data_IF_097803841442
#
_entry.id   IF_097803841442
#
_cell.length_a   1.000
_cell.length_b   1.000
_cell.length_c   1.000
_cell.angle_alpha   90.00
_cell.angle_beta   90.00
_cell.angle_gamma   90.00
#
_symmetry.space_group_name_H-M   'P 1'
#
loop_
_entity.id
_entity.type
_entity.pdbx_description
1 polymer ?
#
# COMPACT_ATOMS: atom_id res chain seq x y z
N UNK A 1 47.66 55.30 -3.17
CA UNK A 1 47.13 55.31 -4.26
C UNK A 1 46.13 54.39 -3.85
N UNK A 2 44.92 55.26 -3.44
CA UNK A 2 44.22 56.57 -4.17
C UNK A 2 43.72 55.87 -5.37
N UNK A 3 42.93 55.88 -6.09
CA UNK A 3 41.30 56.92 -5.90
C UNK A 3 40.16 55.92 -5.96
N UNK A 4 39.11 55.44 -5.07
CA UNK A 4 38.56 56.45 -4.57
C UNK A 4 37.64 57.68 -5.31
N UNK A 5 36.44 57.06 -5.66
CA UNK A 5 35.45 58.66 -5.37
C UNK A 5 33.98 57.44 -5.97
N UNK A 6 32.87 58.21 -5.14
CA UNK A 6 31.80 57.99 -5.54
C UNK A 6 30.68 59.39 -5.79
N UNK A 7 29.90 59.79 -6.04
CA UNK A 7 28.79 60.19 -5.31
C UNK A 7 27.32 60.31 -5.62
N UNK A 8 26.77 60.48 -5.06
CA UNK A 8 24.70 60.17 -5.05
C UNK A 8 24.03 60.74 -6.07
N UNK A 9 23.05 60.42 -6.42
CA UNK A 9 21.70 60.74 -6.58
C UNK A 9 21.40 62.38 -7.53
N UNK A 10 21.06 62.14 -8.58
CA UNK A 10 19.88 63.23 -9.31
C UNK A 10 18.21 62.55 -9.97
N UNK A 11 17.05 62.51 -9.07
CA UNK A 11 16.29 62.15 -8.91
C UNK A 11 15.36 63.22 -10.29
N UNK A 12 15.39 63.14 -11.59
CA UNK A 12 14.50 63.63 -11.82
C UNK A 12 12.91 62.43 -12.37
N UNK A 13 11.95 63.52 -11.84
CA UNK A 13 10.65 63.13 -12.33
C UNK A 13 10.11 63.23 -13.77
N UNK A 14 9.45 61.88 -14.20
CA UNK A 14 8.17 62.74 -15.48
C UNK A 14 7.10 61.59 -15.18
N UNK A 15 6.24 62.11 -15.00
CA UNK A 15 4.81 61.61 -14.72
C UNK A 15 4.46 61.34 -16.35
N UNK A 16 3.38 60.55 -17.21
CA UNK A 16 2.09 60.11 -17.10
C UNK A 16 1.92 58.40 -17.87
N UNK A 17 1.24 57.72 -17.70
CA UNK A 17 -0.11 57.39 -17.19
C UNK A 17 -0.32 55.85 -17.16
N UNK A 18 -1.25 55.70 -16.51
CA UNK A 18 -1.96 54.50 -16.60
C UNK A 18 -3.12 54.22 -18.13
N UNK A 19 -2.66 52.97 -17.78
CA UNK A 19 -3.18 51.68 -18.69
C UNK A 19 -2.94 50.77 -19.59
N UNK A 20 -2.94 49.33 -18.82
CA UNK A 20 -3.74 48.42 -18.98
C UNK A 20 -3.51 46.85 -17.92
N UNK A 21 -4.28 46.33 -17.70
CA UNK A 21 -4.80 45.61 -16.48
C UNK A 21 -4.00 44.25 -17.42
N UNK A 22 -2.95 43.51 -17.61
CA UNK A 22 -2.44 42.64 -18.07
C UNK A 22 -2.74 41.73 -16.95
N UNK A 23 -3.70 41.16 -16.60
CA UNK A 23 -4.28 39.97 -15.49
C UNK A 23 -3.17 39.22 -15.06
N UNK A 24 -2.39 38.93 -13.98
CA UNK A 24 -2.19 37.84 -13.52
C UNK A 24 -2.76 36.93 -13.68
N UNK A 25 -2.86 35.67 -14.28
CA UNK A 25 -3.47 34.21 -14.81
C UNK A 25 -3.10 33.53 -13.40
N UNK A 26 -3.95 33.75 -12.65
CA UNK A 26 -4.19 33.01 -11.70
C UNK A 26 -4.16 31.36 -11.95
N UNK A 27 -3.18 30.43 -11.59
CA UNK A 27 -3.53 29.04 -11.84
C UNK A 27 -4.66 28.52 -11.73
N UNK A 28 -5.45 28.47 -12.88
CA UNK A 28 -7.09 27.75 -13.48
C UNK A 28 -6.63 27.06 -12.09
N UNK A 29 -7.76 27.39 -11.19
CA UNK A 29 -8.12 26.05 -10.01
C UNK A 29 -8.61 24.90 -10.85
N UNK A 30 -7.87 24.32 -11.08
CA UNK A 30 -8.20 22.54 -11.32
C UNK A 30 -8.90 22.08 -10.17
N UNK A 31 -10.30 22.67 -9.79
CA UNK A 31 -10.79 21.79 -8.77
C UNK A 31 -11.00 20.19 -9.52
N UNK A 32 -10.41 19.14 -9.41
CA UNK A 32 -10.67 18.54 -9.87
C UNK A 32 -11.44 17.78 -8.74
N UNK A 33 -12.66 17.31 -9.61
CA UNK A 33 -14.05 16.67 -9.06
C UNK A 33 -13.91 15.35 -9.07
N UNK A 34 -13.47 14.93 -7.87
CA UNK A 34 -12.72 13.74 -7.27
C UNK A 34 -13.27 12.85 -7.93
N UNK A 35 -13.47 11.68 -8.77
CA UNK A 35 -15.19 10.71 -9.19
C UNK A 35 -14.80 9.47 -7.80
N UNK A 36 -13.87 9.18 -7.36
CA UNK A 36 -13.71 8.43 -6.57
C UNK A 36 -14.33 8.55 -4.90
N UNK A 37 -15.43 7.71 -4.87
CA UNK A 37 -16.39 7.73 -3.46
C UNK A 37 -15.43 8.10 -2.77
N UNK A 38 -14.45 6.76 -2.20
CA UNK A 38 -13.84 7.03 -0.87
C UNK A 38 -13.08 8.04 -0.67
N UNK A 39 -12.32 8.57 -1.74
CA UNK A 39 -11.87 9.96 -1.58
C UNK A 39 -12.56 11.43 -1.41
N UNK A 40 -14.10 11.25 -2.03
CA UNK A 40 -14.69 12.40 -1.72
C UNK A 40 -15.04 12.12 -0.22
N UNK A 41 -15.50 10.45 0.46
CA UNK A 41 -15.66 10.51 1.47
C UNK A 41 -14.41 11.06 2.63
N UNK A 42 -13.04 10.75 2.16
CA UNK A 42 -12.01 11.34 3.14
C UNK A 42 -11.68 12.95 3.25
N UNK A 43 -12.09 13.43 2.05
CA UNK A 43 -12.21 15.43 1.72
C UNK A 43 -13.60 15.31 2.52
N UNK A 44 -14.67 14.95 2.37
CA UNK A 44 -15.29 15.03 3.57
C UNK A 44 -15.17 15.41 4.82
N UNK A 45 -14.72 14.01 5.57
CA UNK A 45 -14.11 13.90 6.82
C UNK A 45 -13.47 14.70 7.09
N UNK A 46 -12.01 14.82 6.29
CA UNK A 46 -10.70 16.03 6.50
C UNK A 46 -11.54 17.84 6.45
N UNK A 47 -12.37 18.14 5.63
CA UNK A 47 -13.21 19.34 5.76
C UNK A 47 -13.98 19.61 7.39
N UNK A 48 -14.31 18.68 7.99
CA UNK A 48 -14.71 18.59 9.55
C UNK A 48 -14.15 18.50 10.25
N UNK A 49 -13.06 18.55 9.94
CA UNK A 49 -12.14 18.48 11.03
C UNK A 49 -11.86 20.00 11.75
N UNK A 50 -11.33 20.70 11.07
CA UNK A 50 -11.20 21.93 11.21
C UNK A 50 -9.67 22.26 11.96
N UNK A 51 -9.67 22.77 13.46
CA UNK A 51 -8.85 22.71 14.17
C UNK A 51 -8.51 21.54 15.08
N UNK A 52 -9.38 20.86 15.09
CA UNK A 52 -9.54 19.40 16.16
C UNK A 52 -8.13 18.48 15.80
N UNK A 53 -8.41 17.20 16.51
CA UNK A 53 -7.40 16.17 15.80
C UNK A 53 -8.58 15.40 15.62
N UNK A 54 -9.99 14.99 16.01
CA UNK A 54 -10.87 14.20 15.21
C UNK A 54 -12.26 15.17 15.11
N UNK A 55 -12.74 14.95 14.06
CA UNK A 55 -14.26 16.05 14.09
C UNK A 55 -15.49 15.27 15.05
N UNK A 56 -16.17 16.29 14.97
CA UNK A 56 -17.16 15.60 15.96
C UNK A 56 -18.70 14.98 15.23
N UNK A 57 -19.20 14.53 15.65
CA UNK A 57 -20.47 13.42 15.28
C UNK A 57 -21.47 14.54 14.52
N UNK A 58 -21.62 15.59 15.96
CA UNK A 58 -22.49 16.62 15.65
C UNK A 58 -22.38 17.15 13.93
N UNK A 59 -21.13 17.07 13.79
CA UNK A 59 -20.52 17.94 12.09
C UNK A 59 -21.08 17.08 11.15
N UNK A 60 -21.54 16.05 11.40
CA UNK A 60 -22.21 14.57 10.29
C UNK A 60 -23.25 15.70 9.65
N UNK A 61 -23.71 15.70 8.31
CA UNK A 61 -24.87 16.56 8.11
C UNK A 61 -25.10 15.54 6.87
N UNK A 62 -26.15 14.65 7.24
CA UNK A 62 -27.15 13.50 6.77
C UNK A 62 -27.14 13.88 5.26
N UNK A 63 -28.03 15.42 4.87
CA UNK A 63 -28.18 15.68 3.85
C UNK A 63 -27.03 16.01 2.71
N UNK A 64 -25.72 15.73 2.81
CA UNK A 64 -24.40 16.21 2.31
C UNK A 64 -23.82 14.97 1.93
N UNK A 65 -24.28 14.07 2.24
CA UNK A 65 -24.09 12.40 2.40
C UNK A 65 -24.85 12.12 0.56
N UNK A 66 -25.92 12.11 0.31
CA UNK A 66 -26.48 12.19 -1.28
C UNK A 66 -25.47 10.78 -2.20
N UNK A 67 -24.86 11.56 -2.54
CA UNK A 67 -23.82 10.23 -3.53
C UNK A 67 -23.25 9.30 -2.70
N UNK A 68 -22.98 9.28 -1.34
CA UNK A 68 -22.57 8.07 -0.94
C UNK A 68 -23.38 7.22 0.56
N UNK A 69 -24.48 7.92 0.69
CA UNK A 69 -25.59 7.53 2.07
C UNK A 69 -25.94 6.15 1.73
N UNK A 70 -26.07 5.57 0.45
CA UNK A 70 -27.06 4.22 0.42
C UNK A 70 -25.42 3.20 0.05
N UNK A 71 -24.32 3.76 0.20
CA UNK A 71 -23.10 2.95 1.05
C UNK A 71 -22.54 3.19 1.82
N UNK A 72 -23.11 3.46 2.65
CA UNK A 72 -22.58 3.93 3.89
C UNK A 72 -23.02 3.45 5.28
N UNK A 73 -22.25 3.46 6.69
CA UNK A 73 -22.57 2.44 7.87
C UNK A 73 -21.77 3.55 8.85
N UNK A 74 -23.25 3.50 9.87
CA UNK A 74 -22.43 4.27 11.23
C UNK A 74 -22.28 3.20 12.19
N UNK A 75 -21.38 3.09 13.22
CA UNK A 75 -21.54 2.60 13.87
C UNK A 75 -21.27 3.46 15.62
N UNK A 76 -21.76 2.92 16.08
CA UNK A 76 -21.53 3.89 18.20
C UNK A 76 -20.91 2.74 18.58
N UNK A 77 -19.88 3.47 19.67
CA UNK A 77 -18.87 2.40 20.65
C UNK A 77 -19.04 2.82 22.04
N UNK A 78 -20.00 3.58 21.95
CA UNK A 78 -20.36 3.85 23.70
C UNK A 78 -20.73 3.16 24.46
N UNK A 79 -21.48 1.86 23.60
CA UNK A 79 -22.19 0.55 24.02
C UNK A 79 -20.93 -0.70 24.45
N UNK A 80 -19.59 -0.41 23.84
CA UNK A 80 -18.69 -1.11 23.89
C UNK A 80 -17.74 -1.77 22.75
N UNK A 81 -16.70 -1.95 22.58
CA UNK A 81 -15.82 -2.38 21.44
C UNK A 81 -16.03 -3.84 20.55
N UNK A 82 -16.71 -4.51 21.25
CA UNK A 82 -16.84 -6.04 20.82
C UNK A 82 -18.05 -6.35 19.91
N UNK A 83 -19.13 -5.54 20.47
CA UNK A 83 -19.94 -5.41 19.60
C UNK A 83 -20.72 -3.86 19.80
N UNK A 84 -20.42 -3.10 18.39
CA UNK A 84 -20.98 -1.81 18.56
C UNK A 84 -21.90 -1.92 17.95
N UNK A 85 -22.78 -0.54 18.09
CA UNK A 85 -24.37 -0.71 17.67
C UNK A 85 -24.02 -0.13 16.35
N UNK A 86 -24.88 -0.57 15.56
CA UNK A 86 -25.58 0.37 14.18
C UNK A 86 -26.70 0.72 14.17
N UNK A 87 -25.92 2.23 14.12
CA UNK A 87 -26.78 3.44 14.13
C UNK A 87 -27.37 3.84 12.97
N UNK A 88 -26.71 3.34 11.52
CA UNK A 88 -26.97 3.88 10.22
C UNK A 88 -26.62 2.75 9.60
N UNK A 89 -27.08 2.01 8.28
CA UNK A 89 -26.90 1.61 6.88
C UNK A 89 -27.11 1.44 6.13
N UNK A 90 -27.07 2.38 4.99
CA UNK A 90 -27.19 2.84 3.68
C UNK A 90 -28.12 1.53 3.30
N UNK A 91 -29.16 1.77 1.90
CA UNK A 91 -30.03 1.17 1.36
C UNK A 91 -29.53 0.07 0.55
N UNK A 92 -28.28 0.39 -0.48
CA UNK A 92 -27.39 -0.36 -1.24
C UNK A 92 -26.83 -1.40 -0.44
N UNK A 93 -25.98 -1.35 0.63
CA UNK A 93 -25.42 -2.50 1.78
C UNK A 93 -26.46 -3.13 2.30
N UNK A 94 -27.60 -2.79 2.50
CA UNK A 94 -28.71 -3.74 3.29
C UNK A 94 -29.29 -4.67 2.33
N UNK A 95 -29.55 -3.76 1.30
CA UNK A 95 -29.80 -4.83 0.32
C UNK A 95 -28.69 -5.53 -0.20
N UNK A 96 -27.23 -6.03 -0.43
CA UNK A 96 -26.68 -6.60 -0.97
C UNK A 96 -26.03 -7.49 0.56
N UNK A 97 -25.95 -7.72 1.63
CA UNK A 97 -26.03 -8.09 2.84
C UNK A 97 -27.38 -9.21 3.13
N UNK A 98 -28.71 -9.12 2.58
CA UNK A 98 -29.69 -9.61 2.23
C UNK A 98 -30.58 -9.27 3.91
N UNK A 99 -30.36 -7.86 4.52
CA UNK A 99 -30.66 -7.62 5.73
C UNK A 99 -32.02 -7.77 5.66
N UNK A 100 -32.74 -8.40 5.46
CA UNK A 100 -34.13 -8.36 6.56
C UNK A 100 -34.81 -8.24 7.64
N UNK A 101 -35.22 -7.08 8.04
CA UNK A 101 -35.22 -6.39 9.33
C UNK A 101 -34.57 -5.73 9.70
N UNK A 102 -35.16 -5.34 11.33
CA UNK A 102 -34.06 -3.64 11.85
C UNK A 102 -33.03 -4.85 12.37
N UNK A 103 -31.75 -4.29 12.19
CA UNK A 103 -30.55 -4.57 12.93
C UNK A 103 -29.92 -3.29 13.98
N UNK A 104 -29.75 -4.19 15.03
CA UNK A 104 -29.44 -3.08 16.31
C UNK A 104 -27.98 -2.86 16.65
N UNK A 105 -27.29 -3.84 16.25
CA UNK A 105 -25.41 -4.40 16.76
C UNK A 105 -25.33 -5.90 15.89
N UNK A 106 -23.57 -5.19 15.30
CA UNK A 106 -23.00 -5.68 14.60
C UNK A 106 -23.16 -7.37 14.41
N UNK A 107 -23.33 -8.22 15.65
CA UNK A 107 -23.84 -9.69 15.71
C UNK A 107 -25.26 -9.98 14.99
N UNK A 108 -25.85 -8.99 14.86
CA UNK A 108 -27.00 -9.28 13.90
C UNK A 108 -27.05 -9.34 12.40
N UNK A 109 -25.45 -8.78 12.11
CA UNK A 109 -25.14 -8.85 10.37
C UNK A 109 -24.97 -10.45 10.02
N UNK A 110 -25.45 -10.84 9.22
CA UNK A 110 -24.84 -12.38 8.54
C UNK A 110 -23.78 -12.63 8.56
N UNK A 111 -22.55 -13.20 9.29
CA UNK A 111 -21.60 -13.62 8.33
C UNK A 111 -20.70 -13.89 7.39
N UNK A 112 -20.14 -13.83 6.55
CA UNK A 112 -19.54 -13.44 5.09
C UNK A 112 -20.54 -12.59 4.42
N UNK A 113 -21.14 -11.13 5.26
CA UNK A 113 -21.15 -10.02 4.22
C UNK A 113 -20.54 -8.98 4.00
N UNK A 114 -20.42 -7.54 3.66
CA UNK A 114 -19.61 -6.27 3.45
C UNK A 114 -19.68 -6.53 5.40
N UNK A 115 -20.93 -6.11 5.46
CA UNK A 115 -20.37 -5.40 7.45
C UNK A 115 -19.36 -5.97 8.00
N UNK A 116 -20.14 -7.87 7.63
CA UNK A 116 -19.14 -8.43 8.79
C UNK A 116 -17.44 -8.61 8.25
N UNK A 117 -17.31 -7.81 7.48
CA UNK A 117 -15.75 -7.78 6.93
C UNK A 117 -15.22 -6.36 7.71
N UNK A 118 -16.33 -5.28 7.91
CA UNK A 118 -15.85 -4.47 8.52
C UNK A 118 -14.93 -4.17 9.58
N UNK A 119 -15.84 -5.08 10.28
CA UNK A 119 -15.04 -5.70 12.08
C UNK A 119 -13.96 -5.83 12.23
N UNK A 120 -13.13 -6.59 11.34
CA UNK A 120 -11.87 -7.10 11.27
C UNK A 120 -10.62 -5.73 11.05
N UNK A 121 -11.71 -4.48 10.65
CA UNK A 121 -10.60 -3.32 10.68
C UNK A 121 -10.86 -2.34 11.61
N UNK A 122 -12.35 -2.04 12.05
CA UNK A 122 -12.06 -0.98 13.39
C UNK A 122 -11.37 -0.85 14.69
N UNK A 123 -10.90 -2.22 14.74
CA UNK A 123 -9.93 -2.04 15.98
C UNK A 123 -8.36 -1.18 16.09
N UNK A 124 -8.30 -1.11 14.28
CA UNK A 124 -6.65 -0.88 14.05
C UNK A 124 -6.88 1.02 14.17
N UNK A 125 -8.28 0.95 13.32
CA UNK A 125 -9.03 2.63 13.25
C UNK A 125 -8.49 3.06 14.79
N UNK A 126 -9.46 2.61 16.00
CA UNK A 126 -9.63 2.90 17.28
C UNK A 126 -8.30 2.68 17.73
N UNK A 127 -6.81 2.03 17.08
CA UNK A 127 -5.82 1.96 18.09
C UNK A 127 -4.78 3.03 17.40
N UNK A 128 -4.98 3.69 15.98
CA UNK A 128 -4.47 4.55 15.39
C UNK A 128 -4.95 6.21 15.31
N UNK A 129 -6.42 6.33 15.68
CA UNK A 129 -7.14 7.55 15.70
C UNK A 129 -7.15 8.25 14.11
N UNK A 130 -7.01 7.51 12.95
CA UNK A 130 -6.91 7.79 11.64
C UNK A 130 -8.19 7.08 11.14
N UNK A 131 -7.92 7.93 9.68
CA UNK A 131 -9.01 7.24 8.73
C UNK A 131 -8.16 5.77 8.21
N UNK A 132 -9.14 4.76 8.38
CA UNK A 132 -8.45 3.37 7.01
C UNK A 132 -9.33 3.05 6.07
N UNK A 133 -8.73 3.13 5.11
CA UNK A 133 -8.80 2.77 3.71
C UNK A 133 -8.23 1.32 3.72
N UNK A 134 -9.19 0.41 2.99
CA UNK A 134 -9.31 -1.24 2.74
C UNK A 134 -10.24 -1.43 1.77
N UNK A 135 -9.58 -2.74 1.14
CA UNK A 135 -9.71 -3.07 0.00
C UNK A 135 -9.91 -4.87 0.23
N UNK A 136 -10.45 -5.36 -0.24
CA UNK A 136 -10.44 -7.03 -0.72
C UNK A 136 -11.28 -7.50 -1.42
N UNK A 137 -11.07 -9.04 -1.76
CA UNK A 137 -11.51 -10.02 -2.50
C UNK A 137 -12.55 -10.96 -1.50
N UNK A 138 -13.76 -11.19 -1.23
CA UNK A 138 -14.50 -12.76 -0.81
C UNK A 138 -15.49 -12.55 -1.62
N UNK A 139 -15.89 -14.14 -1.29
CA UNK A 139 -17.09 -15.23 -1.69
C UNK A 139 -18.04 -14.46 -0.88
N UNK A 140 -18.96 -14.46 -1.24
CA UNK A 140 -20.39 -13.67 -0.56
C UNK A 140 -21.18 -14.69 -0.10
N UNK A 141 -22.00 -14.84 0.72
CA UNK A 141 -23.45 -15.78 0.89
C UNK A 141 -23.90 -16.25 -0.41
N UNK A 142 -23.88 -15.69 -1.69
CA UNK A 142 -24.66 -16.20 -2.76
C UNK A 142 -23.67 -16.88 -3.76
N UNK A 143 -22.22 -17.26 -3.25
CA UNK A 143 -21.50 -17.73 -3.80
C UNK A 143 -20.35 -17.05 -4.86
N UNK A 144 -20.79 -15.56 -4.97
CA UNK A 144 -20.46 -14.73 -5.93
C UNK A 144 -18.97 -14.03 -5.64
N UNK A 145 -18.15 -13.99 -6.34
CA UNK A 145 -17.20 -13.15 -5.77
C UNK A 145 -17.11 -11.58 -5.89
N UNK A 146 -16.75 -10.95 -4.48
CA UNK A 146 -17.21 -9.98 -4.58
C UNK A 146 -15.92 -8.91 -4.20
N UNK A 147 -15.40 -8.19 -5.41
CA UNK A 147 -14.43 -7.25 -4.88
C UNK A 147 -14.85 -5.83 -4.41
N UNK A 148 -14.38 -5.74 -3.06
CA UNK A 148 -15.28 -4.10 -2.43
C UNK A 148 -13.86 -3.46 -2.13
N UNK A 149 -13.94 -2.07 -1.84
CA UNK A 149 -13.49 -1.32 -1.28
C UNK A 149 -13.74 0.33 -0.39
N UNK A 150 -13.60 0.36 0.49
CA UNK A 150 -14.47 0.81 1.63
C UNK A 150 -13.14 1.66 2.26
N UNK A 151 -13.92 2.99 2.90
CA UNK A 151 -12.59 3.98 3.78
C UNK A 151 -14.05 3.63 5.27
N UNK A 152 -12.84 3.92 6.43
CA UNK A 152 -13.68 3.77 7.71
C UNK A 152 -13.20 4.69 8.40
N UNK A 153 -13.96 5.85 9.18
CA UNK A 153 -13.53 6.86 9.74
C UNK A 153 -14.08 7.58 10.91
N UNK A 154 -12.89 8.13 12.06
CA UNK A 154 -13.38 7.45 13.54
C UNK A 154 -14.10 9.41 13.49
N UNK A 155 -14.79 9.08 14.53
CA UNK A 155 -15.31 10.70 14.86
C UNK A 155 -15.63 10.50 16.79
N UNK A 156 -15.47 11.15 17.20
CA UNK A 156 -15.35 11.55 18.69
C UNK A 156 -16.77 13.19 19.11
N UNK A 157 -16.97 12.56 20.39
CA UNK A 157 -17.68 13.64 20.75
C UNK A 157 -17.02 14.93 21.79
N UNK A 158 -16.05 14.16 22.60
CA UNK A 158 -14.74 15.37 23.09
C UNK A 158 -13.77 15.59 22.19
N UNK A 159 -13.34 15.17 21.26
CA UNK A 159 -11.41 15.06 20.91
C UNK A 159 -10.70 14.50 21.87
N UNK A 160 -11.42 13.58 22.53
CA UNK A 160 -10.21 12.49 22.78
C UNK A 160 -10.41 10.99 22.66
N UNK A 161 -11.97 10.78 22.87
CA UNK A 161 -12.10 9.41 22.68
C UNK A 161 -13.50 9.16 21.07
N UNK A 162 -12.65 7.96 20.58
CA UNK A 162 -13.38 8.00 19.54
C UNK A 162 -14.58 6.72 19.65
N UNK A 163 -16.08 8.15 19.67
CA UNK A 163 -16.91 6.71 20.24
C UNK A 163 -18.22 6.51 18.74
N UNK A 164 -17.31 7.17 17.77
CA UNK A 164 -18.21 6.63 16.21
C UNK A 164 -17.45 6.49 15.09
N UNK A 165 -17.87 5.48 14.31
CA UNK A 165 -17.13 5.26 13.40
C UNK A 165 -17.89 5.36 12.02
N UNK A 166 -17.84 6.17 11.00
CA UNK A 166 -18.23 6.50 9.45
C UNK A 166 -18.03 5.46 8.67
N UNK A 167 -18.34 4.56 7.62
CA UNK A 167 -17.66 4.09 7.02
C UNK A 167 -18.42 4.01 5.27
N UNK A 168 -17.98 4.08 4.64
CA UNK A 168 -18.65 4.37 3.15
C UNK A 168 -17.60 2.74 2.11
N UNK A 169 -18.37 1.82 1.56
CA UNK A 169 -18.54 1.19 0.84
C UNK A 169 -18.47 0.94 -0.75
N UNK A 170 -17.91 1.22 -1.39
CA UNK A 170 -18.39 0.03 -2.90
C UNK A 170 -17.64 -1.27 -3.10
N UNK A 171 -18.65 -1.82 -3.84
CA UNK A 171 -18.04 -2.83 -4.14
C UNK A 171 -18.51 -3.46 -5.82
N UNK A 172 -17.81 -4.63 -6.34
CA UNK A 172 -18.28 -5.37 -7.64
C UNK A 172 -18.57 -6.66 -7.28
N UNK A 173 -19.92 -6.90 -8.21
CA UNK A 173 -20.28 -8.82 -8.29
C UNK A 173 -19.21 -9.00 -9.33
N UNK A 174 -18.49 -10.17 -8.88
CA UNK A 174 -18.16 -10.72 -10.36
C UNK A 174 -18.96 -11.81 -10.78
N UNK A 175 -19.62 -12.12 -11.87
CA UNK A 175 -20.32 -13.13 -12.68
C UNK A 175 -19.87 -14.66 -12.11
N UNK A 176 -20.25 -15.21 -11.12
CA UNK A 176 -19.75 -16.71 -10.79
C UNK A 176 -19.70 -18.24 -11.56
N UNK A 177 -18.64 -18.22 -11.46
CA UNK A 177 -18.16 -19.60 -12.06
C UNK A 177 -19.49 -20.57 -12.50
N UNK A 178 -20.39 -21.45 -11.96
CA UNK A 178 -21.35 -22.11 -12.57
C UNK A 178 -22.57 -21.51 -13.17
N UNK A 179 -22.78 -19.83 -12.96
CA UNK A 179 -23.22 -19.19 -14.06
C UNK A 179 -23.14 -19.09 -15.16
N UNK A 180 -21.84 -18.83 -15.55
CA UNK A 180 -20.86 -19.03 -16.86
C UNK A 180 -20.83 -20.23 -17.06
N UNK A 181 -20.80 -21.46 -16.55
CA UNK A 181 -20.99 -22.52 -17.38
C UNK A 181 -22.45 -22.75 -17.51
N UNK A 182 -23.30 -23.04 -17.02
CA UNK A 182 -24.79 -22.51 -17.48
C UNK A 182 -25.02 -21.75 -18.70
N UNK A 183 -24.82 -20.55 -18.58
CA UNK A 183 -24.92 -19.44 -19.47
C UNK A 183 -24.30 -20.12 -21.32
N UNK A 184 -23.17 -20.79 -21.04
CA UNK A 184 -22.27 -21.57 -21.79
C UNK A 184 -23.13 -22.59 -22.30
N UNK A 185 -23.29 -23.68 -21.88
CA UNK A 185 -24.33 -24.91 -22.15
C UNK A 185 -25.13 -24.09 -23.21
N UNK A 186 -26.45 -23.24 -22.41
CA UNK A 186 -27.23 -22.38 -23.54
C UNK A 186 -27.02 -22.52 -24.60
N UNK A 187 -25.95 -21.55 -24.25
CA UNK A 187 -25.19 -20.48 -25.89
C UNK A 187 -24.70 -21.49 -26.99
N UNK A 188 -23.99 -22.86 -26.40
CA UNK A 188 -23.66 -24.61 -26.78
C UNK A 188 -24.94 -25.06 -27.66
N UNK A 189 -26.09 -25.30 -26.64
CA UNK A 189 -27.41 -26.03 -26.90
C UNK A 189 -27.74 -24.63 -28.31
N UNK A 190 -28.06 -23.87 -28.02
CA UNK A 190 -28.43 -22.89 -29.48
C UNK A 190 -27.96 -22.49 -30.50
N UNK A 191 -26.37 -23.03 -30.43
CA UNK A 191 -25.37 -23.22 -31.66
C UNK A 191 -25.74 -24.46 -32.38
N UNK A 192 -25.70 -25.23 -31.58
CA UNK A 192 -25.73 -26.74 -31.88
C UNK A 192 -27.75 -27.42 -32.94
N UNK A 193 -28.67 -26.08 -32.48
CA UNK A 193 -30.01 -25.87 -33.23
C UNK A 193 -30.16 -25.27 -34.19
N UNK A 194 -28.93 -24.70 -34.46
CA UNK A 194 -29.12 -23.49 -35.35
C UNK A 194 -28.66 -24.18 -36.91
N UNK A 195 -29.93 -24.24 -37.56
CA UNK A 195 -29.87 -24.39 -39.09
C UNK A 195 -28.78 -24.16 -39.83
N UNK A 196 -28.09 -24.18 -40.58
CA UNK A 196 -26.74 -23.90 -41.35
C UNK A 196 -27.35 -22.91 -42.54
N UNK A 197 -26.77 -21.53 -42.89
CA UNK A 197 -27.44 -21.20 -43.52
C UNK A 197 -26.95 -21.81 -45.09
N UNK A 198 -28.18 -21.39 -45.85
CA UNK A 198 -28.00 -21.97 -47.26
C UNK A 198 -27.03 -20.71 -48.37
N UNK A 199 -26.35 -21.29 -49.02
CA UNK A 199 -25.54 -20.64 -49.94
C UNK A 199 -26.05 -19.29 -50.87
N UNK A 200 -26.42 -18.22 -50.33
CA UNK A 200 -27.08 -16.90 -51.25
C UNK A 200 -25.88 -16.66 -52.17
N UNK A 201 -26.32 -16.22 -53.66
CA UNK A 201 -25.17 -15.78 -54.23
C UNK A 201 -25.79 -14.34 -54.64
N UNK A 202 -24.43 -13.61 -54.64
CA UNK A 202 -24.48 -11.93 -54.12
C UNK A 202 -24.75 -11.43 -55.15
N UNK A 203 -25.73 -10.27 -55.55
CA UNK A 203 -26.38 -9.66 -56.22
C UNK A 203 -26.63 -8.03 -55.72
N UNK A 204 -26.11 -7.33 -56.30
CA UNK A 204 -26.80 -5.74 -56.79
C UNK A 204 -27.40 -5.08 -55.95
N UNK A 205 -27.45 -3.83 -55.75
CA UNK A 205 -26.40 -2.90 -55.78
C UNK A 205 -26.92 -1.14 -55.66
N UNK A 206 -26.02 -0.71 -55.55
CA UNK A 206 -26.52 0.80 -55.50
C UNK A 206 -27.87 1.49 -54.89
N UNK A 207 -28.51 2.51 -53.82
CA UNK A 207 -29.67 3.16 -53.82
C UNK A 207 -29.49 3.19 -52.48
N UNK A 208 -29.57 5.11 -52.47
CA UNK A 208 -29.92 5.66 -51.05
C UNK A 208 -31.51 5.73 -50.56
N UNK A 209 -31.57 5.52 -49.31
CA UNK A 209 -32.33 6.56 -48.49
C UNK A 209 -32.42 6.51 -46.63
N UNK A 210 -32.89 7.64 -46.00
CA UNK A 210 -32.83 7.80 -44.53
C UNK A 210 -33.73 6.74 -43.85
N UNK A 211 -33.33 6.38 -42.84
CA UNK A 211 -34.21 5.37 -41.63
C UNK A 211 -33.87 5.66 -40.73
N UNK A 212 -34.00 6.15 -39.35
CA UNK A 212 -33.57 6.94 -37.96
C UNK A 212 -33.55 5.43 -37.22
N UNK A 213 -32.57 5.36 -36.39
CA UNK A 213 -32.41 4.52 -35.74
C UNK A 213 -32.33 4.89 -34.19
N UNK A 214 -33.52 4.43 -33.33
CA UNK A 214 -33.73 4.78 -31.81
C UNK A 214 -32.31 4.77 -31.24
N UNK A 215 -31.79 5.59 -29.70
CA UNK A 215 -30.99 5.24 -29.14
C UNK A 215 -31.31 4.10 -28.08
N UNK A 216 -31.00 3.18 -28.45
CA UNK A 216 -30.65 2.09 -27.45
C UNK A 216 -29.69 2.68 -25.98
N UNK A 217 -30.33 2.92 -24.81
CA UNK A 217 -29.31 3.14 -23.87
C UNK A 217 -28.81 1.82 -23.95
N UNK A 218 -27.82 1.41 -24.14
CA UNK A 218 -27.13 0.08 -23.39
C UNK A 218 -25.74 0.74 -22.93
N UNK A 219 -25.63 0.73 -21.60
CA UNK A 219 -24.55 0.94 -20.89
C UNK A 219 -23.47 0.95 -21.85
N UNK A 220 -22.24 1.48 -22.05
CA UNK A 220 -21.38 1.63 -22.65
C UNK A 220 -20.29 1.02 -21.65
N UNK A 221 -19.50 -0.03 -21.78
CA UNK A 221 -18.40 -0.72 -21.41
C UNK A 221 -17.15 0.45 -21.15
N UNK A 222 -17.50 0.93 -19.47
CA UNK A 222 -16.30 1.56 -19.27
C UNK A 222 -14.73 0.46 -19.12
N UNK A 223 -14.71 -0.19 -20.09
CA UNK A 223 -13.61 -0.92 -19.96
C UNK A 223 -12.47 0.48 -20.27
N UNK A 224 -12.54 1.22 -18.97
CA UNK A 224 -11.40 2.20 -19.16
C UNK A 224 -10.11 1.61 -18.98
N UNK A 225 -9.56 1.29 -20.26
CA UNK A 225 -8.03 1.10 -21.13
C UNK A 225 -7.56 2.22 -20.42
N UNK A 226 -6.69 1.52 -19.11
CA UNK A 226 -5.67 2.43 -18.55
C UNK A 226 -5.17 3.22 -19.52
N UNK A 227 -5.25 4.50 -19.32
CA UNK A 227 -4.29 5.23 -20.64
C UNK A 227 -2.57 5.36 -19.86
N UNK A 228 -2.16 4.32 -21.19
CA UNK A 228 -0.82 3.83 -20.57
C UNK A 228 0.19 4.30 -21.52
N UNK A 229 -0.36 4.89 -22.52
CA UNK A 229 0.22 6.07 -23.55
C UNK A 229 1.12 7.11 -22.59
N UNK A 230 0.48 7.63 -21.58
CA UNK A 230 1.29 8.80 -20.86
C UNK A 230 3.12 8.13 -19.86
N UNK A 231 3.77 7.14 -20.32
CA UNK A 231 4.38 6.49 -19.43
C UNK A 231 5.56 5.67 -20.60
N UNK A 232 5.92 6.24 -21.84
CA UNK A 232 7.02 5.42 -22.71
C UNK A 232 8.01 6.10 -21.82
N UNK A 233 8.95 4.68 -22.09
CA UNK A 233 10.42 4.31 -21.82
C UNK A 233 11.12 6.20 -22.49
N UNK A 234 11.41 7.08 -21.88
CA UNK A 234 12.21 8.38 -22.34
C UNK A 234 13.47 7.70 -23.62
N UNK A 235 14.02 8.46 -24.56
CA UNK A 235 14.96 8.52 -25.41
C UNK A 235 16.38 7.98 -24.59
N UNK A 236 17.18 6.78 -25.30
CA UNK A 236 18.28 6.36 -24.35
C UNK A 236 19.27 7.14 -24.21
N UNK A 237 19.11 8.38 -24.95
CA UNK A 237 19.86 9.74 -24.72
C UNK A 237 19.38 10.69 -23.74
N UNK A 238 18.25 10.63 -23.24
CA UNK A 238 17.53 11.34 -22.18
C UNK A 238 18.56 11.42 -20.98
N UNK A 239 18.81 12.60 -20.25
CA UNK A 239 19.51 12.86 -19.06
C UNK A 239 18.74 11.96 -17.91
N UNK A 240 19.57 11.24 -17.11
CA UNK A 240 19.89 10.11 -15.96
C UNK A 240 18.40 10.64 -14.83
N UNK A 241 18.43 12.65 -15.01
CA UNK A 241 17.38 13.24 -13.99
C UNK A 241 16.13 12.61 -13.99
N UNK A 242 15.52 12.46 -16.03
CA UNK A 242 14.52 12.41 -16.24
C UNK A 242 14.14 10.83 -16.29
N UNK A 243 14.77 9.97 -16.95
CA UNK A 243 14.74 8.49 -15.94
C UNK A 243 14.37 8.56 -14.81
N UNK A 244 15.18 9.22 -13.92
CA UNK A 244 14.42 9.04 -12.24
C UNK A 244 13.25 9.88 -12.20
N UNK A 245 12.75 10.84 -12.71
CA UNK A 245 11.08 11.48 -12.92
C UNK A 245 10.32 10.79 -13.14
N UNK A 246 10.33 10.14 -14.23
CA UNK A 246 9.83 8.62 -15.07
C UNK A 246 9.60 7.73 -13.85
N UNK A 247 10.19 7.33 -13.37
CA UNK A 247 10.52 6.48 -12.21
C UNK A 247 9.73 6.69 -11.19
N UNK A 248 9.85 7.93 -10.46
CA UNK A 248 9.25 8.33 -9.57
C UNK A 248 7.44 8.94 -9.59
N UNK A 249 7.48 9.52 -10.75
CA UNK A 249 5.93 9.57 -10.93
C UNK A 249 5.04 7.87 -11.21
N UNK A 250 6.08 7.15 -11.90
CA UNK A 250 5.69 5.57 -11.72
C UNK A 250 5.09 5.16 -10.16
N UNK A 251 6.04 5.30 -9.61
CA UNK A 251 5.56 5.14 -7.77
C UNK A 251 5.16 5.71 -7.41
N UNK A 252 4.77 7.57 -7.29
CA UNK A 252 3.95 7.65 -6.99
C UNK A 252 2.33 7.52 -7.45
N UNK A 253 2.14 7.11 -8.79
CA UNK A 253 1.38 6.88 -8.86
C UNK A 253 0.69 5.43 -8.07
N UNK A 254 1.87 4.58 -8.13
CA UNK A 254 1.48 3.68 -7.34
C UNK A 254 1.04 3.63 -6.03
N UNK A 255 1.39 4.79 -5.47
CA UNK A 255 1.10 5.55 -3.94
C UNK A 255 -0.14 6.18 -3.90
N UNK A 256 -0.76 6.58 -4.77
CA UNK A 256 -1.92 7.35 -5.02
C UNK A 256 -3.36 6.54 -5.39
N UNK A 257 -2.83 5.74 -6.71
CA UNK A 257 -3.44 5.00 -6.89
C UNK A 257 -3.91 3.97 -5.90
N UNK A 258 -4.47 3.66 -5.15
CA UNK A 258 -5.14 2.63 -4.36
C UNK A 258 -4.73 1.46 -4.32
N UNK A 259 -3.69 0.53 -4.41
CA UNK A 259 -3.18 -0.59 -4.58
C UNK A 259 -3.65 -1.24 -5.98
N UNK A 260 -4.27 -1.18 -6.94
CA UNK A 260 -5.41 -1.82 -7.98
C UNK A 260 -4.95 -2.16 -9.19
N UNK A 261 -4.07 -2.43 -9.37
CA UNK A 261 -2.97 -3.21 -10.32
C UNK A 261 -1.59 -3.84 -9.57
N UNK A 262 -1.23 -5.20 -9.76
CA UNK A 262 0.01 -5.66 -9.99
C UNK A 262 1.20 -5.26 -11.11
N UNK A 263 0.07 -5.03 -12.08
CA UNK A 263 0.55 -4.47 -13.14
C UNK A 263 1.28 -2.97 -13.26
N UNK A 264 0.26 -2.15 -12.38
CA UNK A 264 0.76 -0.56 -12.51
C UNK A 264 2.23 -1.00 -11.23
N UNK A 265 2.22 -1.58 -10.28
CA UNK A 265 3.22 -1.98 -9.44
C UNK A 265 4.80 -2.48 -10.53
N UNK A 266 4.25 -3.50 -11.17
CA UNK A 266 5.05 -4.00 -11.55
C UNK A 266 5.88 -3.02 -12.94
N UNK A 267 4.93 -2.41 -13.43
CA UNK A 267 5.63 -1.10 -14.34
C UNK A 267 6.35 -0.69 -13.66
N UNK A 268 6.25 0.47 -12.01
CA UNK A 268 6.70 1.11 -11.70
C UNK A 268 8.52 0.22 -10.87
N UNK A 269 7.87 -0.60 -10.67
CA UNK A 269 9.36 -1.60 -10.54
C UNK A 269 10.34 -2.01 -11.77
N UNK A 270 9.70 -1.89 -12.94
CA UNK A 270 10.19 -2.28 -14.47
C UNK A 270 11.14 -0.67 -14.38
N UNK A 271 10.08 0.48 -14.75
CA UNK A 271 10.45 1.97 -14.68
C UNK A 271 12.16 2.39 -13.67
N UNK A 272 11.78 1.65 -12.30
CA UNK A 272 13.01 2.03 -11.47
C UNK A 272 14.07 0.78 -11.71
N UNK A 273 14.25 -0.27 -12.90
CA UNK A 273 15.06 -1.10 -12.96
C UNK A 273 15.54 -0.54 -14.00
N UNK A 274 14.82 0.02 -15.29
CA UNK A 274 15.33 1.02 -16.47
C UNK A 274 16.25 1.84 -16.11
N UNK A 275 15.90 2.81 -14.93
CA UNK A 275 16.46 3.73 -14.51
C UNK A 275 18.08 3.23 -14.04
N UNK A 276 17.90 2.02 -13.15
CA UNK A 276 19.34 1.39 -12.72
C UNK A 276 20.37 1.00 -13.75
N UNK A 277 19.77 0.50 -14.96
CA UNK A 277 20.35 0.63 -16.04
C UNK A 277 21.07 1.67 -16.50
N UNK A 278 20.55 2.36 -16.66
CA UNK A 278 20.74 3.79 -17.10
C UNK A 278 22.31 4.05 -16.14
N UNK A 279 21.80 4.06 -15.25
CA UNK A 279 22.12 4.53 -13.50
C UNK A 279 24.16 4.02 -13.76
N UNK A 280 23.97 2.92 -13.87
CA UNK A 280 25.22 1.80 -14.46
C UNK A 280 25.82 2.48 -15.65
N UNK A 281 25.30 2.45 -16.76
CA UNK A 281 26.21 3.45 -18.08
C UNK A 281 26.67 4.87 -17.66
N UNK A 282 25.81 5.61 -16.36
CA UNK A 282 26.70 6.81 -16.09
C UNK A 282 26.72 6.83 -14.73
N UNK A 283 27.65 6.10 -14.22
CA UNK A 283 28.54 6.31 -12.85
C UNK A 283 28.93 7.60 -12.39
N UNK A 284 29.01 9.01 -12.94
CA UNK A 284 29.55 9.88 -12.24
C UNK A 284 27.88 10.51 -11.64
N UNK A 285 26.95 10.96 -12.90
CA UNK A 285 25.49 11.02 -13.09
C UNK A 285 25.17 10.39 -11.58
N UNK A 286 24.98 9.34 -11.61
CA UNK A 286 24.30 8.14 -10.42
C UNK A 286 24.76 9.15 -9.16
N UNK A 287 26.21 9.11 -9.59
CA UNK A 287 26.92 9.56 -7.67
C UNK A 287 26.27 10.66 -7.36
N UNK A 288 26.39 11.74 -8.25
CA UNK A 288 25.94 13.16 -8.00
C UNK A 288 24.54 13.08 -7.29
N UNK A 289 23.64 12.13 -7.72
CA UNK A 289 22.49 12.13 -7.83
C UNK A 289 22.09 11.09 -6.05
N UNK A 290 23.02 9.96 -5.65
CA UNK A 290 22.96 9.86 -4.50
C UNK A 290 23.96 10.52 -3.19
N UNK A 291 24.83 11.53 -3.43
CA UNK A 291 24.57 12.87 -2.88
C UNK A 291 23.82 13.52 -2.49
N UNK A 292 22.90 14.45 -3.15
CA UNK A 292 22.12 15.17 -3.85
C UNK A 292 21.05 14.47 -2.46
N UNK A 293 20.56 12.95 -2.63
CA UNK A 293 19.75 13.05 -1.77
C UNK A 293 20.42 11.63 -0.61
N UNK A 294 21.51 12.01 0.15
CA UNK A 294 21.94 11.81 0.97
C UNK A 294 22.13 10.24 1.14
N UNK A 295 22.21 9.76 0.05
CA UNK A 295 22.24 8.04 0.05
C UNK A 295 23.47 7.51 -0.35
N UNK A 296 23.57 5.94 0.71
CA UNK A 296 24.83 5.58 0.44
C UNK A 296 24.80 4.02 -0.08
N UNK A 297 25.51 3.88 -1.42
CA UNK A 297 24.75 2.31 -2.05
C UNK A 297 25.93 1.24 -0.87
N UNK A 298 25.36 0.39 -1.08
CA UNK A 298 26.06 -1.30 -0.13
C UNK A 298 26.38 -2.15 -0.82
N UNK A 299 27.33 -2.25 -0.96
CA UNK A 299 27.98 -3.41 -1.79
C UNK A 299 27.58 -4.36 -1.82
N UNK A 300 26.94 -4.94 -0.85
CA UNK A 300 25.75 -6.14 -0.37
C UNK A 300 24.18 -6.23 -1.01
N UNK A 301 24.08 -5.22 -1.72
CA UNK A 301 22.26 -4.53 -1.72
C UNK A 301 22.78 -3.13 -2.11
N UNK A 302 23.26 -3.16 -3.98
CA UNK A 302 23.64 -2.02 -4.01
C UNK A 302 22.14 -1.27 -5.07
N UNK A 303 20.97 -2.59 -5.49
CA UNK A 303 19.16 -1.93 -5.76
C UNK A 303 18.72 -1.20 -4.78
N UNK A 304 19.31 -1.17 -3.69
CA UNK A 304 18.40 -0.48 -2.45
C UNK A 304 18.79 0.66 -2.33
N UNK A 305 19.65 1.34 -3.05
CA UNK A 305 20.02 2.73 -2.99
C UNK A 305 18.87 3.35 -4.16
N UNK A 306 19.12 1.98 -5.48
CA UNK A 306 17.79 2.79 -6.10
C UNK A 306 16.33 2.92 -6.11
N UNK A 307 15.89 1.77 -5.41
CA UNK A 307 14.69 1.67 -4.55
C UNK A 307 14.21 3.31 -4.23
N UNK A 308 15.16 3.50 -2.76
CA UNK A 308 14.81 4.74 -1.96
C UNK A 308 15.49 5.78 -2.52
N UNK A 309 15.99 5.94 -3.90
CA UNK A 309 15.59 6.94 -5.19
C UNK A 309 14.52 7.25 -5.37
N UNK A 310 14.10 6.41 -5.99
CA UNK A 310 12.56 6.37 -6.78
C UNK A 310 11.31 6.18 -5.72
N UNK A 311 10.98 5.53 -5.11
CA UNK A 311 9.88 4.86 -4.06
C UNK A 311 9.97 5.92 -2.70
N UNK A 312 11.17 6.45 -2.59
CA UNK A 312 11.45 7.43 -0.97
C UNK A 312 12.60 6.48 -0.33
N UNK A 313 12.99 7.43 0.88
CA UNK A 313 13.86 6.46 1.88
C UNK A 313 12.52 6.01 3.20
N UNK A 314 11.72 6.72 3.33
CA UNK A 314 10.69 6.43 4.01
C UNK A 314 9.80 5.16 3.89
N UNK A 315 9.67 4.45 2.51
CA UNK A 315 8.66 3.67 2.13
C UNK A 315 8.69 2.42 2.98
N UNK A 316 7.84 1.31 2.84
CA UNK A 316 8.07 0.10 3.59
C UNK A 316 9.64 -0.83 3.67
N UNK A 317 10.08 -0.85 4.66
CA UNK A 317 11.41 -1.57 4.61
C UNK A 317 11.32 -2.92 3.97
N UNK A 318 10.20 -3.66 4.34
CA UNK A 318 10.07 -4.33 3.34
C UNK A 318 9.57 -4.13 2.05
N UNK A 319 8.74 -3.81 1.97
CA UNK A 319 8.75 -3.34 0.28
C UNK A 319 9.74 -2.95 -0.53
N UNK A 320 10.71 -2.42 0.42
CA UNK A 320 12.24 -1.47 -0.20
C UNK A 320 13.17 -2.97 -0.64
N UNK A 321 12.93 -3.91 0.17
CA UNK A 321 13.96 -5.03 0.04
C UNK A 321 13.41 -5.88 -0.86
N UNK A 322 11.62 -6.19 -0.85
CA UNK A 322 11.26 -7.26 -1.93
C UNK A 322 11.38 -6.07 -3.28
N UNK A 323 11.19 -5.23 -3.67
CA UNK A 323 11.87 -4.90 -5.22
C UNK A 323 12.95 -4.57 -5.46
N UNK A 324 14.14 -4.27 -4.37
CA UNK A 324 15.49 -3.98 -4.75
C UNK A 324 16.02 -5.88 -5.11
N UNK A 325 15.03 -6.79 -4.26
CA UNK A 325 15.66 -8.21 -4.19
C UNK A 325 14.90 -8.67 -6.06
N UNK A 326 13.87 -8.06 -6.71
CA UNK A 326 13.30 -8.43 -8.19
C UNK A 326 14.73 -7.58 -9.01
N UNK A 327 15.07 -6.42 -8.59
CA UNK A 327 15.92 -5.36 -9.44
C UNK A 327 17.20 -6.36 -9.66
N UNK A 328 17.59 -6.93 -8.51
CA UNK A 328 19.17 -7.89 -8.28
C UNK A 328 18.65 -8.93 -9.53
N UNK A 329 17.51 -9.42 -9.53
CA UNK A 329 17.32 -10.80 -10.27
C UNK A 329 17.30 -10.45 -12.00
N UNK A 330 16.51 -9.44 -12.03
CA UNK A 330 16.08 -8.72 -13.28
C UNK A 330 17.99 -8.90 -14.22
N UNK A 331 19.23 -7.95 -13.06
CA UNK A 331 20.20 -8.06 -13.10
C UNK A 331 20.98 -9.23 -13.56
N UNK A 332 21.44 -9.68 -12.43
CA UNK A 332 21.63 -11.48 -12.81
C UNK A 332 20.82 -12.18 -13.95
N UNK A 333 19.98 -12.33 -14.59
CA UNK A 333 18.74 -12.71 -15.74
C UNK A 333 19.37 -12.09 -16.84
N UNK A 334 20.20 -10.65 -16.86
CA UNK A 334 20.15 -9.79 -18.00
C UNK A 334 19.36 -9.47 -18.88
N UNK A 335 18.08 -8.85 -18.26
CA UNK A 335 16.91 -8.23 -18.44
C UNK A 335 17.18 -7.49 -18.87
N UNK A 336 16.93 -6.44 -20.34
CA UNK A 336 17.02 -5.37 -20.90
C UNK A 336 16.11 -4.58 -20.25
N UNK A 337 15.92 -2.93 -20.73
CA UNK A 337 14.99 -2.01 -20.66
C UNK A 337 13.68 -2.28 -21.06
N UNK A 338 12.93 -2.11 -20.37
CA UNK A 338 11.49 -2.15 -20.56
C UNK A 338 10.91 -3.67 -20.15
N UNK A 339 11.69 -4.84 -19.51
CA UNK A 339 11.40 -6.09 -19.67
C UNK A 339 11.23 -6.73 -18.51
N UNK A 340 11.58 -5.80 -17.58
CA UNK A 340 11.39 -6.46 -16.28
C UNK A 340 9.71 -6.59 -15.82
N UNK A 341 8.96 -5.42 -16.06
CA UNK A 341 7.44 -5.43 -15.99
C UNK A 341 6.74 -6.60 -16.21
N UNK A 342 6.75 -7.19 -17.39
CA UNK A 342 6.37 -8.31 -18.55
C UNK A 342 6.94 -9.70 -17.70
N UNK A 343 8.15 -9.74 -17.17
CA UNK A 343 8.86 -10.33 -16.87
C UNK A 343 8.13 -10.87 -15.51
N UNK A 344 7.98 -10.10 -14.81
CA UNK A 344 7.02 -10.07 -13.26
C UNK A 344 6.16 -10.26 -13.67
N UNK A 345 5.16 -10.13 -14.61
CA UNK A 345 3.67 -10.40 -15.03
C UNK A 345 3.24 -11.87 -15.26
N UNK A 346 4.47 -12.80 -16.09
CA UNK A 346 4.59 -13.45 -16.60
C UNK A 346 5.14 -14.56 -15.46
N UNK A 347 5.51 -14.59 -14.52
CA UNK A 347 6.72 -15.04 -13.21
C UNK A 347 5.28 -15.65 -12.66
N UNK A 348 5.32 -17.15 -12.50
CA UNK A 348 4.21 -17.99 -12.05
C UNK A 348 4.27 -17.23 -10.61
N UNK A 349 3.11 -16.76 -9.89
CA UNK A 349 3.18 -16.65 -8.64
C UNK A 349 3.37 -14.63 -8.14
N UNK A 350 4.02 -14.18 -9.34
CA UNK A 350 4.76 -12.53 -9.40
C UNK A 350 5.72 -12.20 -8.46
N UNK A 351 5.69 -11.18 -8.39
CA UNK A 351 6.59 -10.64 -7.41
C UNK A 351 7.36 -11.49 -6.40
N UNK A 352 6.32 -11.94 -5.15
CA UNK A 352 5.98 -12.84 -3.96
C UNK A 352 6.67 -14.22 -4.46
N UNK A 353 6.66 -14.91 -5.39
CA UNK A 353 7.19 -16.08 -5.99
C UNK A 353 8.66 -16.14 -5.88
N UNK A 354 8.90 -14.93 -6.63
CA UNK A 354 10.45 -14.76 -7.60
C UNK A 354 11.13 -14.61 -6.10
N UNK A 355 10.90 -12.90 -5.22
CA UNK A 355 11.33 -13.07 -4.13
C UNK A 355 11.09 -13.68 -3.00
N UNK A 356 10.44 -15.12 -2.74
CA UNK A 356 11.09 -16.30 -1.80
C UNK A 356 11.72 -17.28 -2.68
N UNK A 357 11.80 -17.47 -3.91
CA UNK A 357 12.99 -18.00 -4.45
C UNK A 357 14.38 -17.97 -4.88
N UNK A 358 14.38 -16.40 -4.85
CA UNK A 358 15.59 -15.49 -4.43
C UNK A 358 16.04 -16.21 -2.93
N UNK A 359 15.19 -15.53 -2.37
CA UNK A 359 15.33 -15.92 -1.02
C UNK A 359 16.10 -17.21 -0.43
N UNK A 360 15.38 -18.53 -1.74
CA UNK A 360 15.52 -19.75 -1.19
C UNK A 360 17.41 -20.23 -1.73
N UNK A 361 17.35 -19.55 -2.84
CA UNK A 361 18.61 -19.75 -3.47
C UNK A 361 19.69 -18.99 -2.82
N UNK A 362 19.42 -17.95 -2.83
CA UNK A 362 20.41 -17.53 -1.83
C UNK A 362 20.58 -17.83 -0.23
N UNK A 363 19.77 -18.38 0.33
CA UNK A 363 19.63 -19.68 1.25
C UNK A 363 20.77 -20.84 1.87
N UNK A 364 20.30 -21.13 0.18
CA UNK A 364 21.09 -22.62 -0.32
C UNK A 364 22.64 -22.72 -0.76
N UNK A 365 22.44 -21.40 -1.04
CA UNK A 365 24.24 -20.86 -1.43
C UNK A 365 24.81 -20.13 -0.35
N UNK A 366 24.05 -19.77 0.69
CA UNK A 366 24.99 -18.73 2.35
C UNK A 366 25.50 -20.28 2.92
N UNK A 367 26.81 -19.60 3.58
CA UNK A 367 27.52 -20.69 4.24
C UNK A 367 26.48 -20.94 5.22
N UNK A 368 26.90 -22.09 6.09
CA UNK A 368 25.76 -22.63 7.22
C UNK A 368 26.05 -21.68 8.27
N UNK A 369 24.54 -21.04 8.77
CA UNK A 369 25.16 -20.01 10.01
C UNK A 369 25.29 -20.62 11.04
N UNK A 370 26.38 -20.31 11.77
CA UNK A 370 27.15 -20.91 12.83
C UNK A 370 26.42 -20.86 13.86
N UNK A 371 26.08 -22.23 14.30
CA UNK A 371 25.00 -22.29 15.23
C UNK A 371 25.32 -21.34 16.68
N UNK A 372 25.39 -20.46 16.85
CA UNK A 372 24.95 -19.48 18.41
C UNK A 372 24.81 -20.32 19.19
N UNK A 373 23.63 -21.07 19.31
CA UNK A 373 23.60 -22.14 20.78
C UNK A 373 24.77 -23.24 21.02
N UNK A 374 25.12 -23.93 19.54
CA UNK A 374 26.12 -24.88 19.95
C UNK A 374 27.37 -23.66 20.71
N UNK A 375 27.63 -22.84 19.80
CA UNK A 375 29.06 -21.92 19.71
C UNK A 375 29.08 -21.58 21.14
N UNK A 376 27.72 -20.93 21.83
CA UNK A 376 27.67 -20.63 23.54
C UNK A 376 27.87 -21.95 24.52
N UNK A 377 27.40 -22.81 24.31
CA UNK A 377 27.47 -24.36 24.99
C UNK A 377 29.14 -24.68 24.76
N UNK A 378 29.98 -24.23 23.76
CA UNK A 378 31.46 -24.75 23.52
C UNK A 378 31.78 -23.61 24.07
N UNK A 379 31.90 -22.39 24.50
CA UNK A 379 32.41 -21.34 25.06
C UNK A 379 32.12 -22.08 26.43
N UNK A 380 30.81 -22.01 27.15
CA UNK A 380 30.84 -22.54 28.45
C UNK A 380 31.41 -23.40 28.89
N UNK A 381 31.42 -24.37 27.90
CA UNK A 381 32.13 -25.90 28.30
C UNK A 381 33.59 -25.97 28.63
N UNK A 382 34.45 -24.55 27.74
CA UNK A 382 35.84 -24.33 27.82
C UNK A 382 36.23 -23.07 28.55
N UNK A 383 35.27 -22.10 29.57
CA UNK A 383 35.04 -21.35 30.01
C UNK A 383 36.80 -21.25 31.29
N UNK A 384 37.01 -20.86 31.94
CA UNK A 384 37.73 -20.32 33.16
C UNK A 384 36.54 -20.31 34.27
N UNK A 385 36.95 -21.18 35.62
CA UNK A 385 36.09 -20.76 36.62
C UNK A 385 36.14 -19.55 37.07
N UNK A 386 35.27 -18.79 37.30
CA UNK A 386 35.09 -18.07 38.27
C UNK A 386 34.74 -18.02 39.35
N UNK A 387 36.16 -16.69 40.49
CA UNK A 387 35.76 -17.14 41.70
C UNK A 387 34.25 -16.75 42.20
N UNK A 388 33.92 -17.03 43.49
CA UNK A 388 33.06 -16.25 43.81
C UNK A 388 32.44 -15.32 44.27
N UNK A 389 33.76 -14.38 45.15
CA UNK A 389 33.98 -13.34 45.04
C UNK A 389 34.26 -12.21 44.48
N UNK A 390 34.09 -13.00 42.90
CA UNK A 390 34.66 -11.91 41.75
C UNK A 390 33.12 -11.61 41.19
N UNK A 391 31.74 -12.67 41.95
CA UNK A 391 30.64 -12.47 41.03
C UNK A 391 29.97 -11.61 41.63
N UNK A 392 29.16 -10.43 40.81
CA UNK A 392 28.69 -9.13 41.30
C UNK A 392 27.22 -9.82 41.30
N UNK A 393 26.67 -9.21 42.73
CA UNK A 393 25.39 -9.64 43.01
C UNK A 393 24.45 -8.11 43.12
N UNK A 394 23.11 -8.55 42.64
CA UNK A 394 22.18 -7.47 43.13
C UNK A 394 21.77 -6.89 44.84
N UNK A 395 20.84 -6.10 44.99
CA UNK A 395 20.78 -5.93 46.34
C UNK A 395 20.08 -6.25 47.80
N UNK A 396 19.85 -7.07 46.84
CA UNK A 396 19.38 -8.63 47.62
C UNK A 396 20.11 -9.94 48.48
N UNK A 397 21.51 -9.61 47.57
CA UNK A 397 22.86 -10.63 47.46
C UNK A 397 22.81 -11.25 46.61
N UNK A 398 21.59 -11.31 45.99
CA UNK A 398 21.75 -12.79 44.92
C UNK A 398 22.19 -12.32 43.74
N UNK A 399 22.85 -13.60 42.58
CA UNK A 399 23.16 -13.44 41.06
C UNK A 399 22.81 -14.33 40.46
N UNK A 400 22.56 -14.15 38.88
CA UNK A 400 22.30 -15.61 37.88
C UNK A 400 23.44 -15.99 37.17
N UNK A 401 24.27 -17.20 37.95
CA UNK A 401 25.50 -17.83 37.26
C UNK A 401 24.92 -19.28 36.54
N UNK A 402 25.92 -19.68 35.48
CA UNK A 402 25.92 -20.54 34.52
C UNK A 402 27.22 -21.42 35.89
N UNK A 403 26.70 -22.75 35.92
CA UNK A 403 27.31 -23.40 36.64
C UNK A 403 27.78 -24.54 35.56
N UNK A 404 29.02 -24.86 35.55
CA UNK A 404 29.65 -26.72 34.87
C UNK A 404 29.55 -27.36 35.74
N UNK A 405 29.14 -28.83 35.61
CA UNK A 405 30.07 -30.02 36.38
C UNK A 405 31.13 -30.33 36.10
N UNK A 406 32.21 -30.68 36.65
CA UNK A 406 33.56 -30.79 36.86
C UNK A 406 33.31 -32.51 36.83
N UNK A 407 34.63 -32.82 36.33
CA UNK A 407 34.78 -34.24 36.43
C UNK A 407 35.00 -35.25 37.73
N UNK A 408 34.88 -34.32 39.05
CA UNK A 408 35.14 -35.07 39.95
C UNK A 408 33.61 -34.93 40.53
N UNK A 409 32.94 -34.11 40.20
CA UNK A 409 31.51 -34.01 40.36
C UNK A 409 31.51 -32.59 40.75
N UNK A 410 32.12 -31.79 41.23
CA UNK A 410 32.18 -30.62 41.86
C UNK A 410 31.20 -29.48 40.61
N UNK A 411 31.15 -28.22 41.30
CA UNK A 411 30.18 -27.25 40.04
C UNK A 411 30.84 -26.26 40.42
N UNK A 412 31.74 -26.10 38.87
CA UNK A 412 32.02 -24.58 38.79
C UNK A 412 31.43 -23.49 38.27
N UNK A 413 31.68 -22.26 38.87
CA UNK A 413 30.84 -20.91 38.33
C UNK A 413 32.07 -20.65 37.16
N UNK A 414 30.90 -20.26 36.07
CA UNK A 414 31.86 -20.36 34.40
C UNK A 414 31.74 -19.29 33.69
N UNK A 415 30.35 -18.40 33.91
CA UNK A 415 29.57 -17.24 33.66
C UNK A 415 28.96 -16.54 34.85
N UNK A 416 28.38 -15.26 34.69
CA UNK A 416 27.28 -14.70 35.21
C UNK A 416 26.78 -13.72 34.33
N UNK A 417 25.54 -13.06 34.68
CA UNK A 417 24.76 -12.53 34.06
C UNK A 417 24.99 -10.94 34.82
N UNK A 418 25.04 -9.90 34.10
CA UNK A 418 25.00 -8.84 34.70
C UNK A 418 23.94 -8.20 36.20
N UNK A 419 24.44 -7.95 37.09
CA UNK A 419 23.89 -7.21 38.10
C UNK A 419 22.52 -6.86 37.25
N UNK A 420 21.47 -6.15 37.51
CA UNK A 420 20.31 -5.74 37.04
C UNK A 420 19.35 -6.21 35.90
N UNK A 421 20.50 -7.55 35.59
CA UNK A 421 19.63 -7.32 34.29
C UNK A 421 18.19 -8.01 34.14
N UNK A 422 17.33 -7.65 33.15
CA UNK A 422 15.92 -7.85 32.88
C UNK A 422 16.02 -9.68 32.66
N UNK A 423 17.00 -9.82 32.26
CA UNK A 423 17.09 -11.64 31.86
C UNK A 423 17.59 -12.56 33.40
N UNK A 424 18.65 -11.53 34.21
CA UNK A 424 18.53 -12.54 35.11
C UNK A 424 17.10 -12.04 36.32
N UNK A 425 16.52 -10.88 36.00
CA UNK A 425 14.69 -11.31 37.34
C UNK A 425 13.70 -12.11 36.65
N UNK A 426 14.02 -12.24 35.23
CA UNK A 426 13.22 -13.11 34.79
C UNK A 426 13.73 -15.00 35.55
N UNK A 427 14.65 -15.11 35.35
CA UNK A 427 15.33 -16.73 35.16
C UNK A 427 15.18 -16.41 37.16
N UNK A 428 15.39 -15.60 38.14
CA UNK A 428 15.33 -15.33 39.47
C UNK A 428 13.41 -15.81 40.13
N UNK A 429 12.51 -15.15 39.44
CA UNK A 429 10.90 -15.64 39.30
C UNK A 429 10.47 -16.76 38.54
N UNK A 430 11.52 -17.33 37.80
CA UNK A 430 11.22 -18.56 37.44
C UNK A 430 11.96 -19.70 38.42
N UNK A 431 13.06 -19.63 38.88
CA UNK A 431 13.91 -20.57 39.91
C UNK A 431 13.29 -20.19 41.42
N UNK A 432 12.24 -19.11 41.07
CA UNK A 432 11.15 -19.26 43.02
C UNK A 432 10.16 -20.23 42.76
N UNK A 433 9.74 -20.38 41.80
CA UNK A 433 8.58 -21.68 41.86
C UNK A 433 8.84 -22.81 41.19
#
# INVERSE_FOLDING_TARGET
MDTLWGLDVANDRDDVDHSEDAAIDAPLMVVSDERRMQVRAYNYWASLLGDRALPSIEDLAPEELDDFGPYSILLDFSTGLENPSVVYLGTALRQECEIEGSITYIDDVPARSLVSRLTDHYLQIIANAAPIGFEAEFVNQRGSDILYRGILMPFSSDDETIDFVFGVINWKELANAPMRAALEEEVGDALRTAPLPGPTTAIWADGPTQSETPASAHAQDDDEILDLSGMEAPDEAAPLADWLAIARDGAERVRVSEARSHAALYRAIGLAYDFALVAKARPDDYATLLVDHGLKVQARSPMTAIIKLVFGGTYDKTRITEYATALDHGWATGLGVGSLADYLASYPGGLKALVRDERALRRAEAPPRPDRRHKARTAMQAASALAPDAIATDADGLAVVIARREADGSLALVAALPQDSDLGQKVILAAAR
#
